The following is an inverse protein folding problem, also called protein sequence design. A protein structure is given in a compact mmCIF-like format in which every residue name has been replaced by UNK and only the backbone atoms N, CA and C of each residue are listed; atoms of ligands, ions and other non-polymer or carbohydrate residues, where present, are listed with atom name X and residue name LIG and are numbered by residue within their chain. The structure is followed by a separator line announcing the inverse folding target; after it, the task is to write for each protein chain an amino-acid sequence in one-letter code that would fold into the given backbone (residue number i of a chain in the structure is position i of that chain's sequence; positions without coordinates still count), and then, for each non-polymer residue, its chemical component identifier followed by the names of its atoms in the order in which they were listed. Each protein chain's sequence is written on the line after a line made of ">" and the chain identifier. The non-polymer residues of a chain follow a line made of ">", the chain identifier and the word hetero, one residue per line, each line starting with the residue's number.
data_IF_829313228044
#
_entry.id   IF_829313228044
#
_cell.length_a   1.000
_cell.length_b   1.000
_cell.length_c   1.000
_cell.angle_alpha   90.00
_cell.angle_beta   90.00
_cell.angle_gamma   90.00
#
_symmetry.space_group_name_H-M   'P 1'
#
loop_
_entity.id
_entity.type
_entity.pdbx_description
1 polymer ?
#
# COMPACT_ATOMS: atom_id res chain seq x y z
N UNK A 1 -10.70 9.12 -2.59
CA UNK A 1 -9.28 8.70 -3.14
C UNK A 1 -9.15 9.11 -4.26
N UNK A 2 -8.38 10.68 -4.48
CA UNK A 2 -7.52 10.82 -5.57
C UNK A 2 -6.77 9.72 -6.74
N UNK A 3 -6.91 9.68 -7.71
CA UNK A 3 -6.48 8.85 -8.66
C UNK A 3 -5.96 9.08 -9.31
N UNK A 4 -4.75 9.22 -10.06
CA UNK A 4 -4.20 10.04 -11.20
C UNK A 4 -4.42 9.09 -12.52
N UNK A 5 -5.28 10.74 -12.86
CA UNK A 5 -6.00 10.42 -14.06
C UNK A 5 -5.42 9.98 -15.42
N UNK A 6 -4.18 9.93 -15.42
CA UNK A 6 -2.72 9.99 -16.49
C UNK A 6 -2.18 8.79 -16.05
N UNK A 7 -2.48 8.11 -15.36
CA UNK A 7 -1.85 6.66 -15.30
C UNK A 7 -2.13 5.76 -15.88
N UNK A 8 -1.28 5.77 -16.45
CA UNK A 8 -0.84 4.11 -17.55
C UNK A 8 -0.69 2.97 -17.37
N UNK A 9 -0.94 1.49 -17.10
CA UNK A 9 0.02 0.65 -16.34
C UNK A 9 0.72 0.38 -17.35
N UNK A 10 2.40 0.26 -17.10
CA UNK A 10 3.16 -0.79 -17.99
C UNK A 10 3.91 0.56 -18.12
N UNK A 11 3.39 1.61 -18.56
CA UNK A 11 4.26 2.68 -18.85
C UNK A 11 4.74 3.58 -17.49
N UNK A 12 3.53 4.26 -16.84
CA UNK A 12 4.33 5.23 -16.18
C UNK A 12 4.32 4.72 -14.75
N UNK A 13 3.91 3.16 -14.64
CA UNK A 13 4.98 2.99 -13.34
C UNK A 13 6.35 2.01 -13.55
N UNK A 14 7.07 2.52 -15.08
CA UNK A 14 8.24 2.08 -15.46
C UNK A 14 9.09 3.04 -15.90
N UNK A 15 8.48 4.83 -15.71
CA UNK A 15 8.83 5.79 -16.08
C UNK A 15 10.34 5.79 -14.86
N UNK A 16 10.81 6.99 -15.36
CA UNK A 16 12.28 6.97 -14.51
C UNK A 16 12.17 8.01 -13.26
N UNK A 17 10.65 8.99 -13.18
CA UNK A 17 10.05 9.71 -12.30
C UNK A 17 9.25 8.95 -11.40
N UNK A 18 8.41 7.43 -11.67
CA UNK A 18 8.12 7.06 -11.02
C UNK A 18 8.71 6.12 -10.21
N UNK A 19 9.86 5.86 -10.87
CA UNK A 19 10.70 4.72 -10.17
C UNK A 19 11.50 5.39 -8.80
N UNK A 20 11.55 6.62 -8.92
CA UNK A 20 12.33 7.40 -8.25
C UNK A 20 11.56 7.67 -6.82
N UNK A 21 10.59 7.62 -6.84
CA UNK A 21 9.30 7.78 -5.73
C UNK A 21 8.91 5.91 -4.97
N UNK A 22 9.01 4.87 -6.27
CA UNK A 22 8.14 3.67 -6.09
C UNK A 22 9.40 2.82 -7.05
N UNK A 23 10.44 2.40 -6.15
CA UNK A 23 11.64 1.58 -6.69
C UNK A 23 11.20 0.16 -7.29
N UNK A 24 9.95 -0.43 -6.66
CA UNK A 24 9.96 -1.74 -7.81
C UNK A 24 8.67 -1.25 -8.51
N UNK A 25 8.56 -0.45 -8.72
CA UNK A 25 7.62 -0.25 -10.28
C UNK A 25 6.12 -0.56 -9.90
N UNK A 26 5.60 -1.21 -8.92
CA UNK A 26 4.18 -1.95 -8.77
C UNK A 26 3.42 -0.94 -8.64
N UNK A 27 2.20 -1.39 -8.56
CA UNK A 27 1.04 -0.62 -8.16
C UNK A 27 0.52 -1.63 -7.05
N UNK A 28 -0.33 -1.20 -6.17
CA UNK A 28 -0.46 0.68 -5.56
C UNK A 28 0.35 0.85 -5.31
N UNK A 29 0.45 2.37 -5.41
CA UNK A 29 1.41 3.03 -4.58
C UNK A 29 0.64 4.21 -4.19
N UNK A 30 1.05 5.18 -3.35
CA UNK A 30 0.57 6.00 -2.50
C UNK A 30 1.77 7.19 -2.28
N UNK A 31 1.51 8.60 -2.83
CA UNK A 31 2.10 9.41 -2.83
C UNK A 31 1.21 10.34 -1.86
N UNK A 32 1.75 10.81 -0.10
CA UNK A 32 1.29 11.59 0.87
C UNK A 32 1.44 12.94 0.44
N UNK A 33 0.33 13.81 0.91
CA UNK A 33 0.51 15.24 0.79
C UNK A 33 1.57 16.04 1.36
N UNK A 34 2.72 15.09 2.33
CA UNK A 34 3.86 15.71 2.40
C UNK A 34 5.02 15.13 1.97
N UNK A 35 4.69 14.57 0.53
CA UNK A 35 6.10 13.97 -0.35
C UNK A 35 6.46 12.84 0.10
N UNK A 36 5.80 11.83 1.11
CA UNK A 36 6.01 10.71 1.29
C UNK A 36 5.59 10.19 0.36
N UNK A 37 6.66 8.69 0.05
CA UNK A 37 6.06 7.63 -0.59
C UNK A 37 5.82 5.92 -0.18
N UNK A 38 4.77 5.59 -0.52
CA UNK A 38 4.59 4.28 0.21
C UNK A 38 4.36 3.08 -1.00
N UNK A 39 5.05 2.42 -0.70
CA UNK A 39 4.70 1.02 -2.06
C UNK A 39 4.08 0.04 -0.93
N UNK A 40 3.35 -1.04 -1.64
CA UNK A 40 3.18 -2.40 -0.71
C UNK A 40 1.87 -1.96 -0.23
N UNK A 41 0.67 -2.68 -0.59
CA UNK A 41 -0.88 -2.91 -0.36
C UNK A 41 -1.02 -2.81 0.85
N UNK A 42 -0.46 -3.78 1.44
CA UNK A 42 -0.62 -4.10 3.07
C UNK A 42 -0.39 -2.52 3.98
N UNK A 43 0.99 -1.93 3.84
CA UNK A 43 1.49 -1.17 4.18
C UNK A 43 0.50 0.34 3.82
N UNK A 44 -0.21 0.43 2.51
CA UNK A 44 -1.05 1.61 1.80
C UNK A 44 -2.23 1.45 2.82
N UNK A 45 -2.83 0.46 3.02
CA UNK A 45 -3.83 0.03 3.83
C UNK A 45 -3.69 0.53 4.79
N UNK A 46 -2.78 0.16 5.72
CA UNK A 46 -2.86 0.23 7.10
C UNK A 46 -2.26 1.71 7.23
N UNK A 47 -1.91 2.38 6.42
CA UNK A 47 -1.58 3.82 6.70
C UNK A 47 -3.21 4.60 6.35
N UNK A 48 -3.75 4.72 5.48
CA UNK A 48 -4.81 5.12 5.50
C UNK A 48 -5.99 4.25 6.40
N UNK A 49 -5.56 3.89 7.13
CA UNK A 49 -6.93 2.86 8.01
C UNK A 49 -7.07 3.90 9.20
N UNK A 50 -8.33 3.54 9.78
CA UNK A 50 -8.40 4.50 11.43
C UNK A 50 -8.17 3.30 12.56
N UNK A 51 -8.52 3.57 13.30
CA UNK A 51 -8.05 2.82 14.97
C UNK A 51 -9.21 1.38 15.39
N UNK A 52 -10.15 1.56 14.77
CA UNK A 52 -11.29 0.38 14.68
C UNK A 52 -10.18 -0.63 13.59
N UNK A 53 -9.98 0.21 12.08
CA UNK A 53 -9.21 -1.31 11.47
C UNK A 53 -7.93 -1.40 11.74
N UNK A 54 -7.07 -0.86 12.12
CA UNK A 54 -5.88 -1.26 12.40
C UNK A 54 -5.53 -1.74 13.73
N UNK A 55 -6.94 -1.62 14.79
CA UNK A 55 -6.70 -2.29 15.99
C UNK A 55 -6.40 -1.25 17.23
N UNK A 56 -7.60 -1.18 18.24
CA UNK A 56 -7.33 -0.30 19.36
C UNK A 56 -5.97 -0.87 20.18
N UNK A 57 -5.47 -1.94 20.89
CA UNK A 57 -4.70 -2.22 21.00
C UNK A 57 -3.85 -3.49 20.38
N UNK A 58 -2.59 -3.51 21.44
CA UNK A 58 -1.85 -4.65 20.35
C UNK A 58 -2.20 -6.05 20.40
N UNK A 59 -3.04 -7.02 20.80
CA UNK A 59 -3.52 -8.22 20.51
C UNK A 59 -4.90 -7.74 19.35
N UNK A 60 -5.08 -6.76 19.09
CA UNK A 60 -6.35 -6.23 18.11
C UNK A 60 -4.99 -6.29 16.86
N UNK A 61 -4.09 -5.44 16.89
CA UNK A 61 -2.91 -5.14 15.99
C UNK A 61 -2.36 -6.16 15.27
N UNK A 62 -1.97 -7.06 16.36
CA UNK A 62 -1.20 -8.28 15.94
C UNK A 62 -2.19 -9.56 14.61
N UNK A 63 -3.74 -9.45 15.67
CA UNK A 63 -4.81 -10.64 14.69
C UNK A 63 -4.94 -9.78 13.55
N UNK A 64 -5.04 -8.70 13.21
CA UNK A 64 -5.11 -7.97 11.74
C UNK A 64 -4.01 -8.14 11.16
N UNK A 65 -2.57 -8.31 11.56
CA UNK A 65 -1.83 -8.66 10.80
C UNK A 65 -1.69 -9.92 10.83
N UNK A 66 -1.96 -11.10 11.39
CA UNK A 66 -1.93 -12.31 11.23
C UNK A 66 -2.69 -12.96 10.18
N UNK A 67 -4.21 -11.78 10.14
CA UNK A 67 -5.06 -12.64 8.77
C UNK A 67 -4.86 -11.57 7.87
N UNK A 68 -4.13 -10.75 7.53
CA UNK A 68 -3.39 -9.68 6.76
C UNK A 68 -1.96 -10.90 5.78
N UNK A 69 -1.12 -11.36 6.61
CA UNK A 69 -0.24 -12.40 6.20
C UNK A 69 -1.01 -13.43 6.34
N UNK A 70 -2.02 -14.18 6.36
CA UNK A 70 -2.70 -14.86 6.13
C UNK A 70 -2.48 -14.97 4.78
N UNK A 71 -3.81 -13.87 4.52
CA UNK A 71 -4.25 -14.03 3.25
C UNK A 71 -2.90 -13.84 1.77
N UNK A 72 -2.26 -13.19 2.10
CA UNK A 72 -0.91 -12.95 1.12
C UNK A 72 -0.23 -14.47 0.85
N UNK A 73 -0.24 -15.01 1.94
CA UNK A 73 0.93 -16.15 2.10
C UNK A 73 0.25 -17.47 1.48
N UNK A 74 -1.05 -17.53 2.32
CA UNK A 74 -1.29 -19.15 2.36
C UNK A 74 -2.88 -19.01 1.25
N UNK A 75 -3.46 -17.52 0.88
CA UNK A 75 -4.62 -18.14 0.11
C UNK A 75 -3.97 -17.27 -1.32
N UNK A 76 -3.25 -15.97 -1.47
CA UNK A 76 -3.15 -15.72 -2.94
C UNK A 76 -2.01 -17.09 -3.53
N UNK A 77 -1.87 -17.07 -5.05
CA UNK A 77 -1.13 -18.34 -5.53
C UNK A 77 0.38 -17.89 -5.82
#
# INVERSE_FOLDING_TARGET
>A
VNVCEDFHFGETNKSAEYLKKFHNGKVPALETQNKQYLSESNAIAHYESNDQLKGKNGLDQALIRMWSDFGDHEILP
#
